data_IF_743108034315
#
_entry.id   IF_743108034315
#
_cell.length_a   1.000
_cell.length_b   1.000
_cell.length_c   1.000
_cell.angle_alpha   90.00
_cell.angle_beta   90.00
_cell.angle_gamma   90.00
#
_symmetry.space_group_name_H-M   'P 1'
#
loop_
_entity.id
_entity.type
_entity.pdbx_description
1 polymer ?
#
# COMPACT_ATOMS: atom_id res chain seq x y z
N UNK A 1 -30.29 74.42 -8.95
CA UNK A 1 -29.78 72.78 -9.84
C UNK A 1 -28.80 72.08 -9.61
N UNK A 2 -28.95 70.98 -8.77
CA UNK A 2 -27.72 70.38 -8.39
C UNK A 2 -27.55 68.77 -8.82
N UNK A 3 -26.39 68.55 -9.45
CA UNK A 3 -26.48 67.33 -10.31
C UNK A 3 -26.53 66.13 -9.38
N UNK A 4 -27.02 65.22 -9.34
CA UNK A 4 -26.41 64.11 -8.70
C UNK A 4 -25.25 62.90 -9.91
N UNK A 5 -24.62 62.40 -10.01
CA UNK A 5 -23.98 61.64 -10.36
C UNK A 5 -23.69 60.64 -9.40
N UNK A 6 -24.80 59.40 -10.33
CA UNK A 6 -24.77 57.86 -9.85
C UNK A 6 -23.44 57.10 -10.17
N UNK A 7 -22.55 56.65 -9.02
CA UNK A 7 -21.30 56.15 -9.76
C UNK A 7 -21.78 54.60 -9.35
N UNK A 8 -21.66 53.97 -10.70
CA UNK A 8 -22.79 52.36 -10.84
C UNK A 8 -21.16 51.59 -10.12
N UNK A 9 -21.15 51.18 -8.92
CA UNK A 9 -20.07 50.46 -8.66
C UNK A 9 -20.38 48.64 -9.50
N UNK A 10 -19.89 48.04 -10.05
CA UNK A 10 -19.62 46.81 -10.73
C UNK A 10 -18.43 46.13 -9.96
N UNK A 11 -19.65 45.05 -8.95
CA UNK A 11 -19.11 44.02 -8.29
C UNK A 11 -19.12 42.68 -9.25
N UNK A 12 -17.97 42.22 -9.73
CA UNK A 12 -17.19 41.46 -10.52
C UNK A 12 -16.99 40.50 -9.57
N UNK A 13 -18.40 39.08 -9.15
CA UNK A 13 -18.06 38.01 -8.69
C UNK A 13 -17.30 37.06 -9.68
N UNK A 14 -15.96 36.82 -9.21
CA UNK A 14 -15.09 35.76 -9.38
C UNK A 14 -15.42 34.21 -9.08
N UNK A 15 -16.50 34.09 -9.54
CA UNK A 15 -16.54 32.46 -8.95
C UNK A 15 -14.94 31.52 -8.96
N UNK A 16 -14.38 31.48 -8.34
CA UNK A 16 -13.25 30.41 -8.20
C UNK A 16 -14.21 28.86 -8.24
N UNK A 17 -14.51 28.68 -9.59
CA UNK A 17 -15.24 27.18 -9.17
C UNK A 17 -13.77 26.10 -9.19
N UNK A 18 -13.73 25.56 -7.75
CA UNK A 18 -12.73 24.36 -7.48
C UNK A 18 -13.28 23.29 -8.13
N UNK A 19 -12.04 23.06 -9.27
CA UNK A 19 -12.50 21.71 -10.31
C UNK A 19 -11.25 21.10 -9.21
N UNK A 20 -12.37 20.19 -8.53
CA UNK A 20 -11.99 18.84 -8.11
C UNK A 20 -11.16 18.07 -9.13
N UNK A 21 -9.63 18.13 -9.23
CA UNK A 21 -8.92 17.33 -10.13
C UNK A 21 -9.10 16.19 -9.37
N UNK A 22 -9.85 15.61 -9.92
CA UNK A 22 -9.34 13.99 -9.55
C UNK A 22 -8.45 13.56 -10.24
N UNK A 23 -7.03 13.23 -9.41
CA UNK A 23 -5.75 12.87 -9.66
C UNK A 23 -5.84 11.39 -9.68
N UNK A 24 -6.27 10.77 -10.80
CA UNK A 24 -5.98 9.58 -11.07
C UNK A 24 -4.76 9.58 -12.20
N UNK A 25 -3.56 10.28 -11.81
CA UNK A 25 -2.54 9.77 -12.22
C UNK A 25 -2.30 8.68 -12.52
N UNK A 26 -1.77 8.01 -13.74
CA UNK A 26 -1.64 6.36 -13.85
C UNK A 26 -0.15 5.99 -13.42
N UNK A 27 -0.50 5.19 -13.07
CA UNK A 27 1.00 4.24 -12.12
C UNK A 27 1.88 3.90 -13.54
N UNK A 28 2.79 5.08 -13.33
CA UNK A 28 3.93 4.56 -14.10
C UNK A 28 5.22 3.38 -13.76
N UNK A 29 5.21 2.61 -14.58
CA UNK A 29 6.30 1.34 -14.05
C UNK A 29 7.85 1.13 -14.57
N UNK A 30 8.74 0.78 -14.22
CA UNK A 30 10.09 0.49 -14.66
C UNK A 30 10.19 -0.65 -15.61
N UNK A 31 10.56 -0.84 -16.22
CA UNK A 31 11.23 -1.95 -17.11
C UNK A 31 11.07 -3.14 -15.95
N UNK A 32 10.48 -3.81 -16.80
CA UNK A 32 10.40 -5.79 -15.75
C UNK A 32 9.74 -5.65 -14.50
N UNK A 33 8.73 -4.39 -14.06
CA UNK A 33 7.87 -4.29 -12.98
C UNK A 33 6.78 -5.18 -13.14
N UNK A 34 6.76 -6.33 -12.26
CA UNK A 34 5.49 -6.71 -12.35
C UNK A 34 3.86 -5.86 -12.45
N UNK A 35 3.00 -6.09 -12.86
CA UNK A 35 1.99 -4.98 -12.95
C UNK A 35 1.06 -5.07 -11.31
N UNK A 36 0.62 -4.37 -10.69
CA UNK A 36 0.07 -4.46 -9.89
C UNK A 36 -1.80 -4.90 -9.92
N UNK A 37 -2.01 -5.83 -10.03
CA UNK A 37 -3.34 -6.13 -10.86
C UNK A 37 -4.59 -5.70 -10.32
N UNK A 38 -4.83 -5.83 -9.00
CA UNK A 38 -5.96 -4.94 -7.79
C UNK A 38 -5.26 -4.00 -7.38
N UNK A 39 -5.54 -2.21 -7.75
CA UNK A 39 -5.03 -1.19 -7.02
C UNK A 39 -5.77 -1.22 -5.73
N UNK A 40 -4.95 0.03 -5.34
CA UNK A 40 -5.59 0.75 -4.26
C UNK A 40 -6.73 1.59 -4.25
N UNK A 41 -7.71 1.17 -3.55
CA UNK A 41 -9.78 1.28 -3.42
C UNK A 41 -10.16 1.42 -4.85
N UNK A 42 -9.56 0.02 -5.48
CA UNK A 42 -10.57 -1.03 -6.51
C UNK A 42 -11.22 -1.41 -5.91
N UNK A 43 -12.65 -1.41 -6.51
CA UNK A 43 -13.48 -2.12 -5.87
C UNK A 43 -13.93 -4.05 -6.51
N UNK A 44 -13.06 -3.97 -7.71
CA UNK A 44 -12.55 -4.88 -8.52
C UNK A 44 -11.61 -5.57 -7.70
N UNK A 45 -11.73 -7.41 -7.10
CA UNK A 45 -11.04 -8.10 -6.99
C UNK A 45 -10.22 -9.01 -7.72
N UNK A 46 -9.06 -9.21 -7.45
CA UNK A 46 -7.81 -9.90 -7.83
C UNK A 46 -8.15 -11.06 -8.56
N UNK A 47 -9.57 -11.63 -8.17
CA UNK A 47 -10.31 -12.67 -9.04
C UNK A 47 -10.84 -12.07 -10.51
N UNK A 48 -11.37 -11.04 -10.47
CA UNK A 48 -12.36 -10.47 -11.15
C UNK A 48 -13.70 -9.95 -10.60
N UNK A 49 -13.89 -10.72 -9.63
CA UNK A 49 -15.13 -10.97 -8.87
C UNK A 49 -15.42 -9.02 -7.81
N UNK A 50 -16.72 -8.35 -7.52
CA UNK A 50 -16.80 -7.52 -6.74
C UNK A 50 -16.20 -7.74 -5.30
N UNK A 51 -16.01 -6.80 -4.71
CA UNK A 51 -15.36 -6.60 -3.31
C UNK A 51 -16.50 -5.54 -2.51
N UNK A 52 -16.71 -5.96 -1.58
CA UNK A 52 -17.64 -5.23 -0.51
C UNK A 52 -17.24 -3.96 -0.05
N UNK A 53 -16.20 -3.86 -0.30
CA UNK A 53 -15.73 -2.36 0.15
C UNK A 53 -13.96 -2.07 -1.02
N UNK A 54 -13.75 -0.73 -0.94
CA UNK A 54 -12.67 -0.28 -1.16
C UNK A 54 -11.37 -1.43 -1.32
N UNK A 55 -10.74 -1.40 -2.20
CA UNK A 55 -9.45 -1.90 -1.71
C UNK A 55 -8.23 -1.27 -0.83
N UNK A 56 -8.01 -2.07 0.71
CA UNK A 56 -7.08 -1.34 1.42
C UNK A 56 -5.71 -1.22 0.73
N UNK A 57 -5.10 -2.21 -0.13
CA UNK A 57 -3.73 -2.18 -0.45
C UNK A 57 -4.00 -2.51 -1.94
N UNK A 58 -2.82 -3.24 -2.20
CA UNK A 58 -2.26 -3.40 -3.74
C UNK A 58 -2.32 -4.80 -4.17
N UNK A 59 -2.85 -5.40 -4.84
CA UNK A 59 -2.37 -7.14 -5.06
C UNK A 59 -1.33 -7.36 -6.29
N UNK A 60 -0.37 -8.04 -6.36
CA UNK A 60 0.39 -8.28 -7.70
C UNK A 60 0.44 -9.56 -7.44
N UNK A 61 0.13 -10.29 -8.70
CA UNK A 61 0.01 -11.74 -8.93
C UNK A 61 1.65 -12.26 -9.06
N UNK A 62 1.88 -13.61 -8.91
CA UNK A 62 3.32 -14.00 -8.53
C UNK A 62 2.81 -15.64 -9.03
N UNK A 63 4.36 -16.26 -9.21
CA UNK A 63 4.90 -17.56 -9.09
C UNK A 63 4.84 -18.00 -7.94
N UNK A 64 4.63 -19.10 -7.57
CA UNK A 64 5.03 -19.96 -6.83
C UNK A 64 6.69 -20.01 -6.37
N UNK A 65 7.13 -19.66 -5.25
CA UNK A 65 8.40 -19.29 -4.91
C UNK A 65 8.84 -17.83 -5.19
N UNK A 66 7.95 -16.85 -5.67
CA UNK A 66 8.33 -15.48 -5.95
C UNK A 66 8.64 -14.86 -4.65
N UNK A 67 10.15 -13.96 -4.80
CA UNK A 67 10.26 -13.63 -3.76
C UNK A 67 9.20 -12.35 -3.26
N UNK A 68 9.53 -11.92 -1.86
CA UNK A 68 8.82 -10.90 -1.29
C UNK A 68 10.04 -9.85 -0.76
N UNK A 69 9.84 -8.62 -1.25
CA UNK A 69 11.04 -7.61 -0.32
C UNK A 69 10.79 -7.36 0.56
N UNK A 70 10.93 -6.53 1.61
CA UNK A 70 11.09 -5.84 2.77
C UNK A 70 11.41 -4.62 1.61
N UNK A 71 10.40 -3.38 1.82
CA UNK A 71 10.85 -1.84 1.05
C UNK A 71 10.70 -0.85 1.35
N UNK A 72 11.77 -1.24 2.61
CA UNK A 72 12.51 -0.50 3.61
C UNK A 72 13.14 -1.24 4.72
N UNK A 73 14.29 -0.39 5.55
CA UNK A 73 14.17 -0.91 6.58
C UNK A 73 13.24 -0.86 7.37
N UNK A 74 13.53 -1.62 8.51
CA UNK A 74 12.56 -2.09 9.24
C UNK A 74 12.48 -2.80 10.65
N UNK A 75 11.49 -2.83 11.09
CA UNK A 75 11.35 -4.02 12.50
C UNK A 75 10.18 -4.72 12.12
N UNK A 76 10.19 -6.05 11.97
CA UNK A 76 9.10 -6.91 12.21
C UNK A 76 8.34 -7.22 13.26
N UNK A 77 6.92 -6.58 12.99
CA UNK A 77 6.25 -6.20 14.20
C UNK A 77 5.40 -8.06 14.39
N UNK A 78 5.45 -8.41 13.70
CA UNK A 78 4.49 -9.92 13.64
C UNK A 78 4.30 -10.87 12.26
N UNK A 79 5.08 -12.08 12.38
CA UNK A 79 4.79 -13.02 11.21
C UNK A 79 4.23 -14.19 11.55
N UNK A 80 2.78 -14.40 11.03
CA UNK A 80 2.00 -15.08 11.89
C UNK A 80 1.29 -15.78 10.28
N UNK A 81 0.80 -16.56 10.98
CA UNK A 81 -0.43 -17.37 9.72
C UNK A 81 -1.65 -17.19 10.21
N UNK A 82 -2.75 -16.15 9.73
CA UNK A 82 -3.67 -15.85 10.07
C UNK A 82 -5.03 -16.88 9.42
N UNK A 83 -6.15 -16.93 9.84
CA UNK A 83 -6.60 -18.22 9.82
C UNK A 83 -7.68 -17.61 8.53
N UNK A 84 -8.06 -16.53 7.86
CA UNK A 84 -8.39 -16.20 6.41
C UNK A 84 -7.43 -15.69 5.23
N UNK A 85 -6.80 -15.06 5.90
CA UNK A 85 -5.39 -14.70 4.99
C UNK A 85 -4.07 -15.31 4.66
N UNK A 86 -4.39 -16.40 5.52
CA UNK A 86 -3.02 -16.84 5.34
C UNK A 86 -1.67 -16.55 5.83
N UNK A 87 -0.52 -16.96 5.94
CA UNK A 87 1.08 -16.80 6.21
C UNK A 87 0.61 -14.78 5.70
N UNK A 88 1.26 -14.11 6.84
CA UNK A 88 0.93 -12.71 6.84
C UNK A 88 2.32 -12.43 7.45
N UNK A 89 2.80 -10.96 7.12
CA UNK A 89 3.94 -10.19 7.85
C UNK A 89 3.82 -9.07 7.84
N UNK A 90 3.71 -8.04 9.32
CA UNK A 90 3.77 -6.97 9.60
C UNK A 90 5.19 -6.23 9.40
N UNK A 91 5.16 -5.43 9.21
CA UNK A 91 6.64 -4.46 9.52
C UNK A 91 6.55 -2.84 9.98
N UNK A 92 6.91 -2.36 10.83
CA UNK A 92 7.09 -1.05 10.90
C UNK A 92 8.54 -0.62 10.40
N UNK A 93 8.53 0.03 8.93
CA UNK A 93 9.30 1.16 8.41
C UNK A 93 9.70 1.87 8.71
N UNK A 94 9.29 2.97 10.13
CA UNK A 94 9.79 4.30 10.59
C UNK A 94 8.40 5.13 10.09
N UNK A 95 8.74 6.45 10.00
CA UNK A 95 8.24 7.30 9.56
C UNK A 95 8.46 7.60 8.24
N UNK A 96 7.35 7.90 7.19
CA UNK A 96 7.24 8.25 5.50
C UNK A 96 8.16 9.34 5.53
N UNK A 97 7.94 9.84 4.05
CA UNK A 97 8.25 11.43 3.69
C UNK A 97 7.41 12.34 4.35
N UNK A 98 6.20 12.08 4.77
CA UNK A 98 4.74 13.06 5.28
C UNK A 98 5.00 13.20 6.28
N UNK A 99 6.07 12.25 7.07
CA UNK A 99 6.11 12.32 8.72
C UNK A 99 5.54 11.27 9.66
N UNK A 100 4.16 10.74 8.97
CA UNK A 100 3.22 9.60 9.18
C UNK A 100 4.03 7.98 9.53
N UNK A 101 3.75 7.29 9.97
CA UNK A 101 4.35 6.10 10.29
C UNK A 101 3.73 5.54 8.93
N UNK A 102 4.63 4.58 8.85
CA UNK A 102 4.82 3.16 7.55
C UNK A 102 4.71 2.22 8.65
N UNK A 103 3.86 1.33 8.34
CA UNK A 103 3.37 0.03 8.98
C UNK A 103 3.09 -0.70 7.58
N UNK A 104 3.70 -1.81 7.28
CA UNK A 104 3.41 -2.19 6.09
C UNK A 104 3.04 -4.27 6.20
N UNK A 105 1.97 -4.13 5.48
CA UNK A 105 1.53 -5.34 5.73
C UNK A 105 1.62 -6.46 4.40
N UNK A 106 2.60 -7.53 4.25
CA UNK A 106 2.83 -8.44 3.58
C UNK A 106 1.88 -9.80 3.51
N UNK A 107 0.55 -9.79 3.27
CA UNK A 107 -0.40 -10.59 3.01
C UNK A 107 -0.42 -11.49 2.01
N UNK A 108 -0.78 -12.94 2.36
CA UNK A 108 -0.98 -13.94 1.69
C UNK A 108 0.34 -14.55 0.79
N UNK A 109 1.53 -14.27 1.66
CA UNK A 109 2.95 -15.30 1.03
C UNK A 109 2.98 -16.14 1.63
N UNK A 110 3.63 -17.38 1.11
CA UNK A 110 3.71 -18.93 1.28
C UNK A 110 4.58 -18.81 2.46
N UNK A 111 5.47 -19.01 2.30
CA UNK A 111 7.27 -19.51 3.45
C UNK A 111 7.78 -18.18 3.76
N UNK A 112 7.45 -17.49 5.03
CA UNK A 112 8.17 -16.55 6.26
C UNK A 112 9.62 -16.66 6.20
N UNK A 113 10.27 -15.86 5.86
CA UNK A 113 11.77 -16.45 5.99
C UNK A 113 12.44 -15.04 7.11
N UNK A 114 11.49 -14.40 8.18
CA UNK A 114 11.52 -13.60 9.23
C UNK A 114 10.95 -13.95 10.62
N UNK A 115 11.03 -13.48 11.44
CA UNK A 115 9.86 -13.70 12.27
C UNK A 115 9.81 -12.36 13.27
N UNK A 116 9.02 -12.57 14.22
CA UNK A 116 8.70 -11.20 15.21
C UNK A 116 9.91 -10.71 15.72
N UNK A 117 10.45 -9.10 15.53
CA UNK A 117 11.44 -8.62 16.11
C UNK A 117 12.71 -8.64 15.70
N UNK A 118 12.66 -9.21 13.95
CA UNK A 118 13.83 -8.94 13.69
C UNK A 118 13.97 -7.46 12.51
N UNK A 119 15.13 -7.16 12.35
CA UNK A 119 15.44 -5.49 11.87
C UNK A 119 15.54 -6.58 10.09
N UNK A 120 15.27 -5.99 9.21
CA UNK A 120 14.87 -6.06 7.88
C UNK A 120 16.04 -4.87 7.11
N UNK A 121 16.28 -5.07 6.07
CA UNK A 121 17.02 -4.14 5.29
C UNK A 121 15.81 -4.23 3.84
N UNK A 122 16.10 -2.68 3.36
CA UNK A 122 15.13 -2.20 2.07
C UNK A 122 15.91 -3.64 0.70
N UNK A 123 14.94 -4.05 0.49
CA UNK A 123 15.24 -5.29 -0.72
C UNK A 123 15.44 -6.58 0.21
N UNK A 124 15.49 -7.02 1.39
CA UNK A 124 16.04 -8.28 1.84
C UNK A 124 15.00 -9.10 1.80
N UNK A 125 14.57 -10.43 1.11
CA UNK A 125 14.25 -11.40 0.96
C UNK A 125 13.38 -11.71 2.66
N UNK A 126 12.04 -11.10 2.57
CA UNK A 126 11.66 -11.76 4.07
C UNK A 126 10.48 -12.86 3.85
N UNK A 127 10.00 -13.21 2.28
CA UNK A 127 9.35 -14.21 2.25
C UNK A 127 9.29 -14.45 1.00
N UNK A 128 7.92 -15.60 0.49
CA UNK A 128 8.16 -16.71 -0.76
C UNK A 128 6.58 -16.54 -0.76
N UNK A 129 5.52 -16.35 -2.14
CA UNK A 129 4.92 -16.63 -2.38
C UNK A 129 4.77 -18.17 -2.15
N UNK A 130 3.54 -18.88 -1.94
CA UNK A 130 3.55 -20.21 -2.03
C UNK A 130 2.36 -20.57 -2.64
N UNK A 131 1.88 -21.92 -2.50
CA UNK A 131 0.77 -22.69 -3.77
C UNK A 131 -0.47 -22.68 -2.56
N UNK A 132 -0.67 -21.85 -1.89
CA UNK A 132 -1.66 -21.59 -0.61
C UNK A 132 -3.08 -21.13 -1.27
N UNK A 133 -3.16 -20.41 -2.63
CA UNK A 133 -4.92 -19.35 -2.50
C UNK A 133 -5.62 -20.45 -2.45
N UNK A 134 -5.64 -21.46 -2.32
CA UNK A 134 -6.76 -22.44 -2.23
C UNK A 134 -7.15 -23.00 -0.84
N UNK A 135 -6.35 -22.33 -0.17
CA UNK A 135 -6.36 -22.82 1.61
C UNK A 135 -6.92 -21.96 2.44
N UNK A 136 -6.76 -20.78 1.89
CA UNK A 136 -7.54 -19.78 2.92
C UNK A 136 -8.44 -18.88 1.94
N UNK A 137 -9.55 -18.68 2.58
CA UNK A 137 -10.27 -17.91 2.04
C UNK A 137 -10.25 -16.76 1.62
N UNK A 138 -9.56 -15.73 2.02
CA UNK A 138 -9.56 -14.30 1.73
C UNK A 138 -7.93 -14.67 0.58
N UNK A 139 -8.04 -15.30 0.28
CA UNK A 139 -6.65 -15.42 -0.94
C UNK A 139 -7.10 -15.67 -2.65
N UNK A 140 -9.10 -15.52 -2.37
CA UNK A 140 -9.79 -15.73 -3.85
C UNK A 140 -9.00 -16.78 -4.97
N UNK A 141 -8.35 -17.92 -4.50
CA UNK A 141 -8.36 -18.91 -5.93
C UNK A 141 -7.07 -18.09 -6.64
N UNK A 142 -6.82 -17.05 -6.54
CA UNK A 142 -5.49 -16.27 -6.94
C UNK A 142 -4.58 -16.42 -6.01
N UNK A 143 -2.94 -16.64 -6.62
CA UNK A 143 -1.41 -16.65 -6.33
C UNK A 143 -1.13 -14.71 -6.09
N UNK A 144 -0.83 -14.55 -5.47
CA UNK A 144 -0.71 -12.97 -5.03
C UNK A 144 -0.28 -12.71 -3.70
N UNK A 145 0.70 -11.36 -4.06
CA UNK A 145 0.96 -10.79 -3.00
C UNK A 145 0.01 -9.39 -2.34
N UNK A 146 -0.76 -9.31 -1.38
CA UNK A 146 -1.48 -8.69 -0.82
C UNK A 146 -0.64 -7.53 -0.02
N UNK A 147 -0.35 -6.13 -0.59
CA UNK A 147 0.79 -5.46 0.31
C UNK A 147 -0.09 -4.11 0.40
N UNK A 148 -0.18 -3.85 1.71
CA UNK A 148 -1.13 -2.39 2.19
C UNK A 148 0.03 -2.19 3.74
N UNK A 149 -0.27 -0.35 3.40
CA UNK A 149 0.50 0.36 4.23
C UNK A 149 -0.97 1.02 5.30
N UNK A 150 -0.37 1.17 6.70
CA UNK A 150 -1.17 1.45 7.62
C UNK A 150 -0.77 2.42 8.54
N UNK A 151 -1.17 3.33 9.40
CA UNK A 151 -0.03 4.14 10.48
C UNK A 151 -0.09 3.84 11.72
N UNK A 152 -0.83 3.19 12.14
CA UNK A 152 -0.97 2.05 13.79
C UNK A 152 -0.60 0.50 13.10
N UNK A 153 -0.62 0.17 14.30
CA UNK A 153 -0.23 -1.39 14.42
C UNK A 153 -1.48 -2.11 15.26
N UNK A 154 -2.12 -2.69 15.31
CA UNK A 154 -3.06 -3.86 16.33
C UNK A 154 -2.34 -3.65 17.56
N UNK A 155 -3.40 -3.92 18.84
CA UNK A 155 -2.95 -3.82 20.03
C UNK A 155 -2.56 -5.27 20.08
N UNK A 156 -1.71 -5.69 21.20
CA UNK A 156 -0.98 -6.95 21.51
C UNK A 156 -1.45 -8.00 21.90
N UNK A 157 -3.07 -7.35 22.33
CA UNK A 157 -3.73 -8.65 22.85
C UNK A 157 -4.84 -8.98 21.33
N UNK A 158 -4.60 -8.71 20.39
CA UNK A 158 -5.27 -9.07 19.17
C UNK A 158 -4.51 -9.87 18.11
N UNK A 159 -3.02 -9.94 18.32
CA UNK A 159 -2.37 -11.03 17.75
C UNK A 159 -2.83 -12.21 17.34
N UNK A 160 -2.98 -12.80 16.11
CA UNK A 160 -3.28 -14.05 15.49
C UNK A 160 -4.97 -13.97 14.99
N UNK A 161 -5.67 -12.73 15.32
CA UNK A 161 -6.69 -12.18 15.22
C UNK A 161 -6.87 -12.08 13.46
N UNK A 162 -8.36 -12.24 13.22
CA UNK A 162 -8.53 -11.27 11.94
C UNK A 162 -7.44 -10.14 11.59
N UNK A 163 -6.82 -10.06 10.38
CA UNK A 163 -6.15 -8.98 9.79
C UNK A 163 -6.92 -8.14 8.95
N UNK A 164 -8.55 -8.47 8.97
CA UNK A 164 -9.31 -7.90 7.93
C UNK A 164 -8.90 -5.92 8.50
N UNK A 165 -9.13 -4.96 7.04
CA UNK A 165 -8.63 -3.77 7.47
C UNK A 165 -8.88 -3.06 8.42
N UNK A 166 -9.47 -2.92 9.37
CA UNK A 166 -10.02 -2.65 10.85
C UNK A 166 -9.06 -2.49 11.99
N UNK A 167 -8.00 -3.47 11.87
CA UNK A 167 -6.84 -3.52 12.56
C UNK A 167 -5.50 -2.57 12.28
N UNK A 168 -5.74 -1.82 11.10
CA UNK A 168 -4.20 -1.21 10.31
C UNK A 168 -4.68 -0.51 10.42
N UNK A 169 -6.00 0.14 10.51
CA UNK A 169 -5.97 1.85 9.73
C UNK A 169 -6.66 2.10 11.29
N UNK A 170 -6.09 3.91 11.60
CA UNK A 170 -6.35 4.51 13.15
C UNK A 170 -8.26 4.31 13.29
N UNK A 171 -8.81 4.06 12.36
CA UNK A 171 -10.22 4.71 12.53
C UNK A 171 -11.56 4.05 11.64
N UNK A 172 -10.43 2.54 10.99
CA UNK A 172 -11.63 1.41 10.32
C UNK A 172 -11.65 2.13 9.08
N UNK A 173 -11.71 3.50 8.25
CA UNK A 173 -12.07 3.70 7.29
C UNK A 173 -11.26 3.57 6.28
N UNK A 174 -9.90 3.94 6.34
CA UNK A 174 -9.20 3.88 4.42
C UNK A 174 -7.82 3.63 5.04
N UNK A 175 -7.12 2.62 3.86
CA UNK A 175 -5.72 2.49 3.71
C UNK A 175 -5.05 3.39 3.55
N UNK A 176 -3.84 3.34 3.91
CA UNK A 176 -2.90 4.66 2.86
C UNK A 176 -2.98 3.96 1.38
N UNK A 177 -2.67 5.09 0.82
CA UNK A 177 -2.18 4.65 -0.66
C UNK A 177 -0.37 4.57 -1.04
N UNK A 178 -0.14 3.60 -1.06
CA UNK A 178 1.06 2.95 -1.73
C UNK A 178 1.59 3.92 -2.55
N UNK A 179 1.17 4.46 -3.60
CA UNK A 179 1.43 5.15 -4.57
C UNK A 179 2.32 6.85 -4.18
N UNK A 180 1.99 6.34 -2.91
CA UNK A 180 2.07 8.07 -2.43
C UNK A 180 3.63 8.56 -1.99
N UNK A 181 4.11 7.25 -1.86
CA UNK A 181 5.59 6.73 -1.28
C UNK A 181 6.71 6.35 -1.84
N UNK A 182 6.75 5.58 -2.90
CA UNK A 182 7.82 4.97 -4.00
C UNK A 182 8.98 6.28 -4.54
N UNK A 183 9.95 5.32 -3.79
CA UNK A 183 11.30 6.43 -4.12
C UNK A 183 11.31 7.43 -5.12
N UNK A 184 11.33 7.53 -6.43
CA UNK A 184 11.69 7.94 -7.53
C UNK A 184 9.97 8.81 -7.64
N UNK A 185 9.06 9.01 -6.54
CA UNK A 185 7.96 9.96 -6.49
C UNK A 185 6.81 9.45 -6.48
N UNK A 186 5.58 10.01 -6.10
CA UNK A 186 4.51 9.87 -6.55
C UNK A 186 4.04 9.27 -7.66
N UNK A 187 3.17 7.75 -7.61
CA UNK A 187 2.71 7.40 -8.90
C UNK A 187 3.88 6.16 -9.34
N UNK A 188 5.11 6.61 -8.96
CA UNK A 188 6.07 5.95 -9.90
C UNK A 188 6.39 4.76 -9.13
N UNK A 189 6.43 3.48 -9.59
CA UNK A 189 6.77 2.20 -8.75
C UNK A 189 8.14 2.59 -9.23
N UNK A 190 9.13 2.13 -8.01
CA UNK A 190 10.39 2.28 -7.73
C UNK A 190 10.82 0.73 -7.41
N UNK A 191 11.60 0.10 -8.47
CA UNK A 191 12.00 -1.06 -8.34
C UNK A 191 13.29 -1.12 -7.40
N UNK A 192 13.56 -2.31 -6.59
CA UNK A 192 15.22 -2.52 -5.73
C UNK A 192 16.09 -2.67 -6.52
N UNK A 193 17.35 -1.31 -6.09
CA UNK A 193 18.83 -1.96 -7.22
C UNK A 193 20.06 -1.52 -5.79
N UNK A 194 20.45 -2.68 -5.30
CA UNK A 194 21.50 -2.53 -4.06
C UNK A 194 22.45 -1.73 -4.34
N UNK A 195 22.68 -1.04 -5.53
CA UNK A 195 23.61 0.11 -5.77
C UNK A 195 23.37 1.44 -5.65
N UNK A 196 21.67 1.60 -5.38
CA UNK A 196 20.97 2.71 -5.72
C UNK A 196 20.93 2.71 -4.19
N UNK A 197 21.16 4.45 -3.64
CA UNK A 197 20.67 4.92 -2.51
C UNK A 197 19.13 5.69 -2.65
N UNK A 198 18.66 5.05 -1.41
CA UNK A 198 17.04 5.81 -1.31
C UNK A 198 16.72 6.66 -0.14
N UNK A 199 16.01 7.88 -0.53
CA UNK A 199 15.39 8.71 0.36
C UNK A 199 14.95 7.92 1.59
N UNK A 200 15.03 8.62 2.56
CA UNK A 200 14.60 7.79 3.85
C UNK A 200 12.57 8.30 4.14
N UNK A 201 12.07 7.14 4.50
CA UNK A 201 10.72 7.38 4.56
C UNK A 201 10.16 7.13 3.40
N UNK A 202 10.23 6.74 2.37
CA UNK A 202 10.11 6.05 0.82
C UNK A 202 10.11 4.56 0.78
N UNK A 203 9.64 4.18 -0.10
CA UNK A 203 9.20 2.57 -0.34
C UNK A 203 9.85 2.39 -1.60
N UNK A 204 10.25 0.98 -1.61
CA UNK A 204 10.14 0.42 -2.97
C UNK A 204 9.16 -0.86 -3.18
N UNK A 205 9.50 -1.30 -4.74
CA UNK A 205 8.26 -2.45 -4.86
C UNK A 205 8.47 -3.80 -4.12
N UNK A 206 7.32 -4.03 -3.51
CA UNK A 206 7.52 -5.52 -2.44
C UNK A 206 8.02 -6.72 -3.31
N UNK A 207 8.26 -6.58 -5.10
CA UNK A 207 8.32 -7.77 -5.66
C UNK A 207 9.66 -7.55 -6.50
N UNK A 208 10.65 -8.72 -7.02
CA UNK A 208 11.78 -7.94 -7.88
C UNK A 208 10.99 -7.24 -9.11
N UNK A 209 11.79 -6.47 -9.89
CA UNK A 209 11.79 -6.19 -11.06
C UNK A 209 12.59 -7.16 -11.90
N UNK A 210 12.48 -7.50 -13.30
CA UNK A 210 13.12 -8.57 -13.46
C UNK A 210 13.37 -7.72 -15.44
#
# INVERSE_FOLDING_TARGET
>A
MSNLTTTLCLTIAVLVGSAGVSWSADTIYPSGAPKIDSGFRSYIGINGGDRDGPHQGIDITGKEGQEILAVADGTVLEATVEQCWGPTIAVDHGNGIDGNKIIALYGHVGEMLVAEGDVVQRGQIIARLGNNQYKFECIWGVRHLHFQIGQKYRDLFNKGTYWGGLYFLEDASEGINPHLYWADGPNKVTCFESSKKYKRGTITYPVPCR
#
